data_IF_888371463728
#
_entry.id   IF_888371463728
#
_cell.length_a   1.000
_cell.length_b   1.000
_cell.length_c   1.000
_cell.angle_alpha   90.00
_cell.angle_beta   90.00
_cell.angle_gamma   90.00
#
_symmetry.space_group_name_H-M   'P 1'
#
loop_
_entity.id
_entity.type
_entity.pdbx_description
1 polymer ?
#
# COMPACT_ATOMS: atom_id res chain seq x y z
N UNK A 1 14.92 -37.28 16.24
CA UNK A 1 14.65 -36.30 15.58
C UNK A 1 13.52 -37.14 14.77
N UNK A 2 12.09 -36.32 15.00
CA UNK A 2 10.78 -36.97 14.02
C UNK A 2 10.91 -36.55 12.59
N UNK A 3 10.69 -37.03 11.57
CA UNK A 3 10.58 -36.49 9.94
C UNK A 3 9.27 -36.29 10.08
N UNK A 4 9.70 -35.00 9.17
CA UNK A 4 7.91 -34.36 8.84
C UNK A 4 7.89 -34.64 7.24
N UNK A 5 6.22 -34.99 7.15
CA UNK A 5 6.04 -35.28 5.90
C UNK A 5 5.57 -34.09 5.74
N UNK A 6 5.41 -34.31 3.84
CA UNK A 6 5.31 -33.03 3.13
C UNK A 6 4.57 -33.67 1.86
N UNK A 7 3.69 -34.44 1.85
CA UNK A 7 2.99 -35.20 0.69
C UNK A 7 2.08 -34.47 0.54
N UNK A 8 1.44 -33.85 1.76
CA UNK A 8 0.52 -32.82 1.53
C UNK A 8 0.67 -31.10 0.82
N UNK A 9 1.82 -30.74 0.84
CA UNK A 9 2.01 -29.35 0.83
C UNK A 9 1.81 -28.86 -0.94
N UNK A 10 0.83 -27.99 -0.90
CA UNK A 10 0.78 -27.33 -2.27
C UNK A 10 1.73 -25.94 -2.53
N UNK A 11 2.03 -26.05 -3.78
CA UNK A 11 3.03 -25.13 -3.64
C UNK A 11 2.70 -23.85 -4.71
N UNK A 12 2.24 -22.70 -4.33
CA UNK A 12 2.27 -21.62 -5.28
C UNK A 12 3.56 -20.90 -5.91
N UNK A 13 3.80 -20.63 -7.22
CA UNK A 13 4.70 -19.93 -7.92
C UNK A 13 4.81 -18.32 -7.23
N UNK A 14 5.67 -17.86 -7.03
CA UNK A 14 5.79 -16.40 -5.97
C UNK A 14 5.27 -15.37 -7.71
N UNK A 15 6.05 -15.98 -9.07
CA UNK A 15 5.85 -15.27 -10.21
C UNK A 15 4.92 -15.14 -10.54
N UNK A 16 3.53 -15.86 -10.36
CA UNK A 16 2.31 -15.75 -10.66
C UNK A 16 1.44 -15.46 -9.45
N UNK A 17 2.09 -15.24 -8.21
CA UNK A 17 0.88 -14.41 -7.02
C UNK A 17 0.40 -13.22 -7.28
N UNK A 18 -0.63 -13.41 -7.40
CA UNK A 18 -1.93 -11.50 -7.61
C UNK A 18 -0.41 -10.44 -6.74
N UNK A 19 -1.24 -10.83 -5.59
CA UNK A 19 -1.15 -10.32 -4.11
C UNK A 19 0.93 -9.96 -3.63
N UNK A 20 1.08 -9.47 -4.84
CA UNK A 20 2.90 -8.84 -4.63
C UNK A 20 2.83 -7.23 -4.98
N UNK A 21 3.47 -6.81 -4.26
CA UNK A 21 3.54 -5.33 -4.24
C UNK A 21 4.59 -5.02 -4.70
N UNK A 22 5.39 -4.24 -5.58
CA UNK A 22 6.02 -3.42 -6.48
C UNK A 22 6.99 -2.63 -5.43
N UNK A 23 8.74 -2.49 -5.80
CA UNK A 23 8.96 -1.97 -5.02
C UNK A 23 8.64 0.08 -5.56
N UNK A 24 7.83 -0.27 -7.11
CA UNK A 24 7.60 1.50 -7.66
C UNK A 24 6.38 1.47 -6.74
N UNK A 25 6.14 0.75 -5.86
CA UNK A 25 5.06 1.09 -4.47
C UNK A 25 4.89 1.79 -3.47
N UNK A 26 6.45 1.46 -3.62
CA UNK A 26 7.24 2.65 -1.92
C UNK A 26 6.52 3.72 -1.78
N UNK A 27 6.70 4.34 -1.04
CA UNK A 27 6.45 5.44 -0.71
C UNK A 27 7.60 6.48 -0.98
N UNK A 28 8.05 7.83 -1.58
CA UNK A 28 8.85 8.98 -1.85
C UNK A 28 9.67 8.83 -0.54
N UNK A 29 10.86 8.74 -0.25
CA UNK A 29 11.60 8.82 1.11
C UNK A 29 11.12 10.25 1.85
N UNK A 30 11.46 10.38 3.22
CA UNK A 30 11.11 12.08 3.62
C UNK A 30 12.36 12.78 3.58
N UNK A 31 12.26 13.97 2.82
CA UNK A 31 13.68 15.18 3.21
C UNK A 31 13.62 16.12 3.89
N UNK A 32 14.29 16.93 4.60
CA UNK A 32 14.92 17.95 5.17
C UNK A 32 14.07 19.10 4.45
N UNK A 33 12.91 19.65 5.69
CA UNK A 33 12.33 20.98 4.70
C UNK A 33 11.30 20.33 3.58
N UNK A 34 10.27 19.42 3.54
CA UNK A 34 9.58 18.74 2.89
C UNK A 34 8.16 19.12 3.72
N UNK A 35 7.56 19.65 2.96
CA UNK A 35 6.22 20.08 3.30
C UNK A 35 4.90 18.95 3.07
N UNK A 36 4.36 19.07 4.52
CA UNK A 36 3.03 18.07 4.63
C UNK A 36 2.57 17.54 3.27
N UNK A 37 2.11 18.40 2.14
CA UNK A 37 1.50 18.39 1.21
C UNK A 37 2.34 17.42 0.29
N UNK A 38 3.85 17.99 0.14
CA UNK A 38 4.47 16.85 -0.56
C UNK A 38 4.98 15.14 0.05
N UNK A 39 5.02 15.24 1.25
CA UNK A 39 4.68 13.65 2.10
C UNK A 39 3.52 13.15 1.30
N UNK A 40 2.18 13.83 1.02
CA UNK A 40 1.11 13.08 1.02
C UNK A 40 1.00 13.04 -0.46
N UNK A 41 1.74 13.56 -1.21
CA UNK A 41 1.71 13.38 -2.40
C UNK A 41 2.57 12.25 -2.98
N UNK A 42 3.94 11.77 -2.05
CA UNK A 42 4.88 10.60 -2.12
C UNK A 42 4.36 9.36 -1.95
N UNK A 43 3.24 9.21 -0.85
CA UNK A 43 2.56 8.02 -0.91
C UNK A 43 1.78 7.23 -1.81
N UNK A 44 2.20 5.80 -1.57
CA UNK A 44 1.62 4.86 -3.06
C UNK A 44 0.38 4.59 -3.08
N UNK A 45 -0.12 4.58 -4.33
CA UNK A 45 -1.49 4.22 -4.30
C UNK A 45 -2.27 3.11 -4.14
N UNK A 46 -2.22 2.20 -3.24
CA UNK A 46 -2.82 0.74 -2.92
C UNK A 46 -2.21 0.37 -1.50
N UNK A 47 -2.80 -0.32 -0.60
CA UNK A 47 -3.25 -0.26 0.56
C UNK A 47 -4.33 0.75 1.14
N UNK A 48 -4.25 0.83 2.37
CA UNK A 48 -4.71 1.94 3.11
C UNK A 48 -4.96 3.50 2.78
N UNK A 49 -3.53 3.81 1.87
CA UNK A 49 -3.85 5.09 1.18
C UNK A 49 -4.90 5.05 0.27
N UNK A 50 -4.98 4.64 -0.46
CA UNK A 50 -6.28 4.68 -1.14
C UNK A 50 -7.39 4.88 -0.28
N UNK A 51 -8.00 4.19 0.26
CA UNK A 51 -8.91 4.64 1.06
C UNK A 51 -8.69 5.73 2.08
N UNK A 52 -7.36 6.36 2.86
CA UNK A 52 -7.54 7.05 3.21
C UNK A 52 -7.47 8.98 2.51
N UNK A 53 -6.96 8.54 1.32
CA UNK A 53 -7.56 9.51 0.01
C UNK A 53 -9.27 10.04 -0.38
N UNK A 54 -9.50 8.64 -0.76
CA UNK A 54 -11.44 9.01 -0.44
C UNK A 54 -11.92 9.51 0.58
N UNK A 55 -11.28 9.15 1.77
CA UNK A 55 -11.96 9.95 3.10
C UNK A 55 -11.34 11.29 3.11
N UNK A 56 -10.26 11.90 2.76
CA UNK A 56 -10.16 13.14 2.22
C UNK A 56 -10.90 13.74 1.41
N UNK A 57 -11.27 13.48 0.42
CA UNK A 57 -12.15 13.80 -1.05
C UNK A 57 -13.62 13.86 -0.32
N UNK A 58 -13.98 13.05 0.96
CA UNK A 58 -15.43 12.92 0.77
C UNK A 58 -15.74 14.42 2.13
N UNK A 59 -14.84 14.71 2.48
CA UNK A 59 -14.31 15.64 3.30
C UNK A 59 -14.20 17.16 2.79
N UNK A 60 -13.42 16.99 1.78
CA UNK A 60 -13.24 18.24 1.23
C UNK A 60 -14.34 19.17 0.21
N UNK A 61 -15.06 17.52 -0.17
CA UNK A 61 -16.70 17.98 -0.95
C UNK A 61 -17.40 17.79 -0.11
N UNK A 62 -17.02 18.03 0.98
CA UNK A 62 -18.69 18.26 2.30
C UNK A 62 -18.30 19.90 2.69
N UNK A 63 -17.08 19.63 2.62
CA UNK A 63 -17.25 21.32 3.40
C UNK A 63 -17.41 22.35 2.53
N UNK A 64 -16.97 21.99 1.27
CA UNK A 64 -17.18 23.20 -0.08
C UNK A 64 -18.54 23.11 -0.10
N UNK A 65 -19.63 22.28 -0.05
CA UNK A 65 -21.15 22.74 -0.65
C UNK A 65 -21.56 23.13 0.93
N UNK A 66 -21.67 22.92 1.87
CA UNK A 66 -21.92 23.53 3.29
C UNK A 66 -21.64 24.90 3.01
#
# INVERSE_FOLDING_TARGET
MRELDFSRLRRTSLRSRKSKVSFRGCAAPVRKGMSFGAFLSGLPDYLAVKDFRAVVDAVVRARRRG
#
